data_IF_393180429501
#
_entry.id   IF_393180429501
#
_cell.length_a   1.000
_cell.length_b   1.000
_cell.length_c   1.000
_cell.angle_alpha   90.00
_cell.angle_beta   90.00
_cell.angle_gamma   90.00
#
_symmetry.space_group_name_H-M   'P 1'
#
loop_
_entity.id
_entity.type
_entity.pdbx_description
1 polymer ?
2 non-polymer ?
3 water ?
#
# COMPACT_ATOMS: atom_id res chain seq x y z
N UNK A 38 -17.04 14.32 0.32
CA UNK A 38 -16.29 13.86 1.52
C UNK A 38 -15.52 12.57 1.27
N UNK A 39 -15.54 12.06 0.04
CA UNK A 39 -14.98 10.73 -0.27
C UNK A 39 -14.07 10.76 -1.50
N UNK A 40 -13.03 9.93 -1.49
CA UNK A 40 -12.25 9.61 -2.69
C UNK A 40 -12.39 8.12 -2.97
N UNK A 41 -12.13 7.71 -4.20
CA UNK A 41 -12.30 6.32 -4.59
C UNK A 41 -11.14 5.86 -5.45
N UNK A 42 -11.04 4.55 -5.65
CA UNK A 42 -10.06 4.00 -6.58
C UNK A 42 -10.51 2.65 -7.09
N UNK A 43 -10.18 2.35 -8.34
CA UNK A 43 -10.36 1.00 -8.89
C UNK A 43 -8.97 0.41 -9.10
N UNK A 44 -8.69 -0.71 -8.43
CA UNK A 44 -7.36 -1.31 -8.47
C UNK A 44 -7.33 -2.37 -9.55
N UNK A 45 -6.28 -2.34 -10.36
CA UNK A 45 -6.07 -3.33 -11.42
C UNK A 45 -4.78 -4.12 -11.24
N UNK A 46 -4.78 -5.31 -11.83
CA UNK A 46 -3.62 -6.19 -11.88
C UNK A 46 -2.67 -5.72 -12.98
N UNK A 47 -1.43 -6.23 -13.00
CA UNK A 47 -0.48 -5.92 -14.08
C UNK A 47 -1.02 -6.14 -15.49
N UNK A 48 -1.93 -7.10 -15.69
CA UNK A 48 -2.51 -7.32 -17.02
C UNK A 48 -3.71 -6.41 -17.33
N UNK A 49 -4.05 -5.53 -16.40
CA UNK A 49 -5.10 -4.55 -16.58
C UNK A 49 -6.49 -4.94 -16.09
N UNK A 50 -6.66 -6.17 -15.64
CA UNK A 50 -7.96 -6.61 -15.15
C UNK A 50 -8.26 -6.08 -13.76
N UNK A 51 -9.54 -5.89 -13.48
CA UNK A 51 -9.98 -5.29 -12.23
C UNK A 51 -9.85 -6.30 -11.11
N UNK A 52 -9.31 -5.85 -9.97
CA UNK A 52 -9.08 -6.70 -8.81
C UNK A 52 -9.95 -6.29 -7.62
N UNK A 53 -10.05 -5.00 -7.37
CA UNK A 53 -10.71 -4.48 -6.17
C UNK A 53 -11.10 -3.02 -6.36
N UNK A 54 -11.97 -2.55 -5.48
CA UNK A 54 -12.25 -1.12 -5.39
C UNK A 54 -12.16 -0.65 -3.95
N UNK A 55 -11.83 0.62 -3.83
CA UNK A 55 -11.56 1.26 -2.55
C UNK A 55 -12.31 2.59 -2.40
N UNK A 56 -12.71 2.87 -1.17
CA UNK A 56 -13.35 4.13 -0.80
C UNK A 56 -12.60 4.71 0.40
N UNK A 57 -12.40 6.02 0.35
CA UNK A 57 -11.71 6.80 1.38
C UNK A 57 -12.68 7.88 1.84
N UNK A 58 -13.36 7.66 2.97
CA UNK A 58 -14.38 8.58 3.46
C UNK A 58 -13.85 9.43 4.62
N UNK A 59 -13.90 10.74 4.45
CA UNK A 59 -13.34 11.67 5.43
C UNK A 59 -14.45 12.34 6.22
N UNK A 60 -14.43 12.15 7.53
CA UNK A 60 -15.41 12.71 8.44
C UNK A 60 -14.86 12.69 9.86
N UNK A 61 -15.23 13.69 10.67
CA UNK A 61 -14.83 13.72 12.07
C UNK A 61 -13.32 13.71 12.32
N UNK A 62 -12.56 14.25 11.36
CA UNK A 62 -11.11 14.36 11.46
C UNK A 62 -10.32 13.11 11.13
N UNK A 63 -10.98 12.09 10.59
CA UNK A 63 -10.28 10.88 10.16
C UNK A 63 -10.86 10.24 8.90
N UNK A 64 -10.11 9.30 8.36
CA UNK A 64 -10.47 8.56 7.15
C UNK A 64 -10.95 7.17 7.53
N UNK A 65 -12.05 6.75 6.92
CA UNK A 65 -12.51 5.36 6.96
C UNK A 65 -12.25 4.80 5.59
N UNK A 66 -11.44 3.76 5.53
CA UNK A 66 -10.96 3.20 4.26
C UNK A 66 -11.63 1.82 4.10
N UNK A 67 -12.37 1.63 3.01
CA UNK A 67 -12.98 0.34 2.71
C UNK A 67 -12.39 -0.17 1.41
N UNK A 68 -11.95 -1.43 1.38
CA UNK A 68 -11.48 -2.01 0.12
C UNK A 68 -12.03 -3.42 0.02
N UNK A 69 -12.46 -3.84 -1.17
CA UNK A 69 -12.95 -5.19 -1.33
C UNK A 69 -12.74 -5.65 -2.75
N UNK A 70 -12.54 -6.95 -2.90
CA UNK A 70 -12.39 -7.53 -4.24
C UNK A 70 -13.68 -7.45 -5.04
N UNK A 71 -13.54 -7.42 -6.37
CA UNK A 71 -14.71 -7.34 -7.26
C UNK A 71 -15.08 -8.67 -7.90
N UNK A 72 -14.28 -9.69 -7.68
CA UNK A 72 -14.57 -11.03 -8.16
C UNK A 72 -13.84 -12.03 -7.31
N UNK A 73 -13.63 -13.23 -7.85
CA UNK A 73 -12.89 -14.30 -7.16
C UNK A 73 -11.62 -14.62 -7.91
N UNK A 74 -10.67 -15.25 -7.22
CA UNK A 74 -9.53 -15.87 -7.86
C UNK A 74 -8.43 -14.93 -8.32
N UNK A 75 -8.47 -13.68 -7.88
CA UNK A 75 -7.52 -12.66 -8.34
C UNK A 75 -6.42 -12.28 -7.33
N UNK A 76 -6.55 -12.68 -6.06
CA UNK A 76 -5.45 -12.56 -5.09
C UNK A 76 -5.20 -13.90 -4.42
N UNK A 77 -3.95 -14.14 -4.04
CA UNK A 77 -3.62 -15.39 -3.35
C UNK A 77 -4.20 -15.37 -1.94
N UNK A 78 -4.70 -16.50 -1.46
CA UNK A 78 -5.15 -16.58 -0.06
C UNK A 78 -4.06 -16.20 0.94
N UNK A 79 -4.46 -15.51 2.00
CA UNK A 79 -3.56 -15.11 3.06
C UNK A 79 -3.51 -13.60 3.24
N UNK A 80 -2.49 -13.12 3.94
CA UNK A 80 -2.37 -11.71 4.31
C UNK A 80 -1.51 -10.96 3.31
N UNK A 81 -1.98 -9.77 2.92
CA UNK A 81 -1.29 -8.93 1.94
C UNK A 81 -1.12 -7.54 2.49
N UNK A 82 0.10 -7.02 2.42
CA UNK A 82 0.38 -5.64 2.75
C UNK A 82 -0.45 -4.71 1.89
N UNK A 83 -0.88 -3.63 2.50
CA UNK A 83 -1.73 -2.66 1.86
C UNK A 83 -1.26 -1.28 2.28
N UNK A 84 -0.80 -0.49 1.32
CA UNK A 84 -0.33 0.87 1.60
C UNK A 84 -0.70 1.85 0.50
N UNK A 85 -0.79 3.11 0.91
CA UNK A 85 -0.84 4.22 -0.02
C UNK A 85 0.59 4.64 -0.37
N UNK A 86 0.86 4.73 -1.68
CA UNK A 86 2.17 5.11 -2.20
C UNK A 86 2.11 6.54 -2.75
N UNK A 87 3.29 7.14 -2.96
CA UNK A 87 3.44 8.58 -3.07
C UNK A 87 3.26 9.22 -4.45
N UNK A 88 3.05 8.41 -5.48
CA UNK A 88 2.81 8.93 -6.84
C UNK A 88 1.58 8.24 -7.43
N UNK A 89 0.67 9.04 -7.99
CA UNK A 89 -0.57 8.55 -8.54
C UNK A 89 -0.45 8.01 -9.96
N UNK A 90 0.30 6.92 -10.07
CA UNK A 90 0.51 6.22 -11.33
C UNK A 90 0.43 4.72 -11.08
N UNK A 91 -0.25 4.00 -11.97
CA UNK A 91 -0.37 2.54 -11.89
C UNK A 91 0.05 1.93 -13.22
N UNK A 92 1.36 1.86 -13.42
CA UNK A 92 1.96 1.42 -14.68
C UNK A 92 2.69 0.10 -14.44
N UNK A 93 2.25 -0.97 -15.09
CA UNK A 93 3.03 -2.23 -15.11
C UNK A 93 4.42 -1.99 -15.72
N UNK A 94 5.41 -2.79 -15.33
CA UNK A 94 6.79 -2.70 -15.83
C UNK A 94 7.32 -1.28 -15.96
N UNK A 95 7.30 -0.57 -14.82
CA UNK A 95 7.71 0.81 -14.73
C UNK A 95 8.90 0.96 -13.79
N UNK A 96 9.54 2.12 -13.85
CA UNK A 96 10.74 2.40 -13.05
C UNK A 96 10.42 3.35 -11.90
N UNK A 97 11.05 3.11 -10.76
CA UNK A 97 10.90 3.96 -9.58
C UNK A 97 11.50 5.33 -9.86
N UNK A 98 10.98 6.38 -9.21
CA UNK A 98 11.51 7.74 -9.39
C UNK A 98 13.03 7.89 -9.27
N UNK A 99 13.68 7.16 -8.36
CA UNK A 99 15.12 7.29 -8.16
C UNK A 99 15.92 6.16 -8.83
N UNK A 100 15.25 5.34 -9.62
CA UNK A 100 15.93 4.39 -10.47
C UNK A 100 15.74 2.96 -10.01
N UNK A 101 16.12 2.06 -10.90
CA UNK A 101 16.09 0.62 -10.64
C UNK A 101 15.60 -0.13 -11.86
N UNK A 102 15.66 -1.46 -11.79
CA UNK A 102 15.09 -2.30 -12.85
C UNK A 102 13.57 -2.08 -12.87
N UNK A 103 12.96 -2.19 -14.04
CA UNK A 103 11.51 -2.04 -14.14
C UNK A 103 10.78 -3.18 -13.44
N UNK A 104 9.59 -2.88 -12.95
CA UNK A 104 8.76 -3.82 -12.23
C UNK A 104 7.35 -3.28 -12.11
N UNK A 105 6.42 -4.10 -11.65
CA UNK A 105 5.04 -3.67 -11.64
C UNK A 105 4.77 -2.58 -10.62
N UNK A 106 4.23 -1.48 -11.13
CA UNK A 106 3.74 -0.36 -10.35
C UNK A 106 4.83 0.36 -9.56
N UNK A 107 6.08 0.24 -10.01
CA UNK A 107 7.18 0.91 -9.31
C UNK A 107 7.18 2.42 -9.48
N UNK A 108 6.58 2.94 -10.55
CA UNK A 108 6.49 4.39 -10.72
C UNK A 108 5.56 5.06 -9.71
N UNK A 109 4.79 4.27 -8.94
CA UNK A 109 4.01 4.80 -7.81
C UNK A 109 4.90 5.22 -6.64
N UNK A 110 6.18 4.88 -6.72
CA UNK A 110 7.15 5.30 -5.73
C UNK A 110 7.01 4.57 -4.42
N UNK A 111 7.52 5.19 -3.37
CA UNK A 111 7.54 4.59 -2.05
C UNK A 111 6.29 4.92 -1.26
N UNK A 112 6.30 4.56 0.02
CA UNK A 112 5.16 4.82 0.89
C UNK A 112 4.89 6.30 1.03
N UNK A 113 3.61 6.64 1.12
CA UNK A 113 3.18 8.01 1.27
C UNK A 113 3.46 8.55 2.68
N UNK A 114 4.07 9.73 2.73
CA UNK A 114 4.27 10.48 3.96
C UNK A 114 3.68 11.87 3.78
N UNK A 115 2.91 12.31 4.76
CA UNK A 115 2.42 13.68 4.78
C UNK A 115 3.65 14.56 4.94
N UNK A 116 3.74 15.67 4.22
CA UNK A 116 4.98 16.45 4.23
C UNK A 116 5.35 16.87 5.66
N UNK A 117 6.61 16.65 6.04
CA UNK A 117 7.08 16.91 7.39
C UNK A 117 7.01 15.71 8.33
N UNK A 118 6.55 14.57 7.83
CA UNK A 118 6.40 13.35 8.63
C UNK A 118 7.33 12.27 8.10
N UNK A 119 8.16 11.73 8.98
CA UNK A 119 9.09 10.67 8.60
C UNK A 119 8.83 9.46 9.49
N UNK A 120 9.41 8.33 9.11
CA UNK A 120 9.41 7.16 9.96
C UNK A 120 8.17 6.31 9.80
N UNK A 121 8.12 5.29 10.65
CA UNK A 121 7.24 4.13 10.52
C UNK A 121 6.34 4.03 11.75
N UNK A 122 5.04 3.76 11.58
CA UNK A 122 4.40 3.56 10.27
C UNK A 122 4.31 4.84 9.45
N UNK A 123 4.52 4.72 8.15
CA UNK A 123 4.28 5.82 7.23
C UNK A 123 2.81 6.24 7.29
N UNK A 124 2.56 7.48 6.91
CA UNK A 124 1.21 8.03 6.87
C UNK A 124 0.26 7.17 6.04
N UNK A 125 0.81 6.53 5.01
CA UNK A 125 -0.01 5.75 4.09
C UNK A 125 -0.19 4.29 4.47
N UNK A 126 0.35 3.85 5.61
CA UNK A 126 0.25 2.45 5.99
C UNK A 126 -1.16 2.12 6.48
N UNK A 127 -1.65 0.94 6.08
CA UNK A 127 -2.99 0.49 6.44
C UNK A 127 -2.92 -0.92 6.98
N UNK A 128 -3.97 -1.30 7.70
CA UNK A 128 -4.14 -2.68 8.12
C UNK A 128 -4.12 -3.57 6.88
N UNK A 129 -3.69 -4.81 7.05
CA UNK A 129 -3.48 -5.72 5.93
C UNK A 129 -4.79 -6.27 5.40
N UNK A 130 -4.75 -6.64 4.13
CA UNK A 130 -5.89 -7.26 3.46
C UNK A 130 -5.84 -8.78 3.61
N UNK A 131 -6.87 -9.33 4.24
CA UNK A 131 -6.95 -10.75 4.57
C UNK A 131 -7.77 -11.46 3.48
N UNK A 132 -7.11 -12.29 2.68
CA UNK A 132 -7.75 -12.90 1.51
C UNK A 132 -8.14 -14.35 1.81
N UNK A 133 -9.41 -14.65 1.54
CA UNK A 133 -10.00 -15.95 1.80
C UNK A 133 -9.52 -16.98 0.77
N UNK A 134 -9.87 -18.23 1.00
CA UNK A 134 -9.46 -19.33 0.14
C UNK A 134 -9.84 -19.18 -1.32
N UNK A 135 -10.94 -18.49 -1.60
CA UNK A 135 -11.38 -18.27 -2.99
C UNK A 135 -10.80 -17.02 -3.65
N UNK A 136 -9.91 -16.32 -2.95
CA UNK A 136 -9.30 -15.11 -3.46
C UNK A 136 -10.07 -13.83 -3.20
N UNK A 137 -11.18 -13.91 -2.46
CA UNK A 137 -11.99 -12.73 -2.14
C UNK A 137 -11.59 -12.14 -0.80
N UNK A 138 -11.87 -10.86 -0.62
CA UNK A 138 -11.43 -10.09 0.55
C UNK A 138 -12.26 -8.82 0.76
N UNK A 139 -12.39 -8.42 2.02
CA UNK A 139 -13.00 -7.14 2.38
C UNK A 139 -12.32 -6.65 3.65
N UNK A 140 -12.00 -5.37 3.65
CA UNK A 140 -11.38 -4.70 4.78
C UNK A 140 -12.02 -3.35 5.00
N UNK A 141 -12.32 -3.04 6.26
CA UNK A 141 -12.56 -1.65 6.68
C UNK A 141 -11.56 -1.33 7.78
N UNK A 142 -10.89 -0.19 7.65
CA UNK A 142 -9.99 0.30 8.70
C UNK A 142 -10.07 1.83 8.76
N UNK A 143 -9.47 2.43 9.78
CA UNK A 143 -9.48 3.87 9.93
C UNK A 143 -8.10 4.40 10.23
N UNK A 144 -7.91 5.68 9.92
CA UNK A 144 -6.66 6.35 10.18
C UNK A 144 -6.86 7.87 10.19
N UNK A 145 -6.18 8.53 11.11
CA UNK A 145 -6.16 9.99 11.12
C UNK A 145 -4.88 10.56 10.51
N UNK A 146 -4.11 9.72 9.80
CA UNK A 146 -2.76 10.09 9.33
C UNK A 146 -2.72 10.96 8.08
N UNK A 147 -3.83 11.05 7.34
CA UNK A 147 -3.90 11.88 6.15
C UNK A 147 -5.32 12.42 5.93
N UNK A 148 -5.40 13.50 5.15
CA UNK A 148 -6.65 14.15 4.79
C UNK A 148 -6.92 14.01 3.31
N UNK A 149 -8.10 14.45 2.88
CA UNK A 149 -8.44 14.45 1.47
C UNK A 149 -7.47 15.34 0.67
N UNK A 150 -7.18 16.54 1.18
CA UNK A 150 -6.25 17.43 0.49
C UNK A 150 -4.87 16.80 0.34
N UNK A 151 -4.42 16.06 1.36
CA UNK A 151 -3.14 15.38 1.29
C UNK A 151 -3.09 14.46 0.07
N UNK A 152 -4.12 13.64 -0.10
CA UNK A 152 -4.11 12.66 -1.18
C UNK A 152 -4.25 13.26 -2.58
N UNK A 153 -4.78 14.48 -2.66
CA UNK A 153 -5.01 15.17 -3.94
C UNK A 153 -3.89 16.14 -4.29
N UNK A 154 -2.96 16.30 -3.36
CA UNK A 154 -1.83 17.20 -3.49
C UNK A 154 -0.83 16.64 -4.52
N UNK A 155 -0.19 17.55 -5.26
CA UNK A 155 0.97 17.20 -6.05
C UNK A 155 0.73 16.16 -7.13
N UNK A 156 1.53 15.11 -7.08
CA UNK A 156 1.51 14.02 -8.05
C UNK A 156 0.46 12.95 -7.72
N UNK A 157 -0.35 13.22 -6.69
CA UNK A 157 -1.43 12.33 -6.25
C UNK A 157 -0.83 11.06 -5.67
N UNK A 158 -1.68 10.07 -5.40
CA UNK A 158 -1.27 8.87 -4.67
C UNK A 158 -1.96 7.66 -5.27
N UNK A 159 -1.43 6.50 -4.92
CA UNK A 159 -1.99 5.23 -5.38
C UNK A 159 -2.13 4.29 -4.20
N UNK A 160 -3.18 3.47 -4.20
CA UNK A 160 -3.33 2.40 -3.22
C UNK A 160 -2.83 1.08 -3.86
N UNK A 161 -1.97 0.37 -3.14
CA UNK A 161 -1.29 -0.83 -3.64
C UNK A 161 -1.51 -2.02 -2.71
N UNK A 162 -1.87 -3.14 -3.32
CA UNK A 162 -1.88 -4.45 -2.64
C UNK A 162 -0.59 -5.18 -3.02
N UNK A 163 0.14 -5.63 -2.00
CA UNK A 163 1.39 -6.38 -2.14
C UNK A 163 1.16 -7.89 -2.19
N UNK A 164 2.16 -8.61 -2.70
CA UNK A 164 2.07 -10.05 -2.82
C UNK A 164 2.17 -10.75 -1.48
N UNK A 165 2.96 -10.18 -0.58
CA UNK A 165 3.29 -10.77 0.71
C UNK A 165 2.67 -10.04 1.89
N UNK A 166 2.80 -10.66 3.06
CA UNK A 166 2.40 -10.04 4.31
C UNK A 166 3.36 -8.91 4.71
N UNK A 167 2.81 -7.93 5.41
CA UNK A 167 3.51 -6.78 5.97
C UNK A 167 4.00 -7.14 7.37
N UNK A 168 5.30 -6.95 7.65
CA UNK A 168 5.82 -7.23 9.00
C UNK A 168 5.76 -6.04 9.96
N UNK A 169 5.28 -4.89 9.46
CA UNK A 169 5.17 -3.68 10.26
C UNK A 169 6.50 -3.27 10.93
N UNK A 170 7.61 -3.71 10.31
CA UNK A 170 8.97 -3.48 10.83
C UNK A 170 9.22 -4.02 12.25
N UNK A 171 8.47 -5.04 12.64
CA UNK A 171 8.63 -5.68 13.93
C UNK A 171 9.56 -6.88 13.79
N UNK A 172 10.86 -6.63 13.95
CA UNK A 172 11.88 -7.67 13.90
C UNK A 172 12.62 -7.59 15.23
N UNK A 173 12.22 -8.41 16.21
CA UNK A 173 12.74 -8.30 17.58
C UNK A 173 14.28 -8.23 17.68
N UNK A 174 14.85 -7.09 18.07
CA UNK A 174 16.32 -6.95 18.10
C UNK A 174 17.02 -7.84 19.12
N UNK A 175 16.30 -8.35 20.12
CA UNK A 175 16.92 -9.27 21.09
C UNK A 175 17.14 -10.68 20.54
N UNK A 176 16.44 -11.04 19.46
CA UNK A 176 16.48 -12.39 18.91
C UNK A 176 16.94 -12.48 17.46
N UNK A 177 16.95 -11.35 16.75
CA UNK A 177 17.29 -11.32 15.31
C UNK A 177 18.31 -10.24 15.00
N UNK A 178 19.25 -10.56 14.11
CA UNK A 178 20.18 -9.57 13.57
C UNK A 178 20.15 -9.57 12.05
N UNK A 179 20.45 -8.42 11.49
CA UNK A 179 20.79 -8.30 10.08
C UNK A 179 22.03 -9.15 9.80
N UNK A 180 22.20 -9.59 8.57
CA UNK A 180 23.36 -10.41 8.24
C UNK A 180 24.70 -9.67 8.42
N UNK A 181 24.66 -8.35 8.46
CA UNK A 181 25.84 -7.54 8.80
C UNK A 181 26.13 -7.46 10.31
N UNK A 182 25.22 -7.99 11.13
CA UNK A 182 25.38 -8.04 12.57
C UNK A 182 24.56 -7.05 13.38
N UNK A 183 23.98 -6.04 12.74
CA UNK A 183 23.21 -5.03 13.46
C UNK A 183 21.86 -5.61 13.89
N UNK A 184 21.51 -5.54 15.18
CA UNK A 184 20.19 -6.02 15.61
C UNK A 184 19.01 -5.23 15.01
N UNK A 185 17.90 -5.93 14.79
CA UNK A 185 16.66 -5.28 14.42
C UNK A 185 16.54 -4.95 12.95
N UNK A 186 15.48 -4.23 12.59
CA UNK A 186 15.15 -3.98 11.19
C UNK A 186 16.09 -3.02 10.44
N UNK A 187 16.37 -3.33 9.18
CA UNK A 187 17.15 -2.46 8.31
C UNK A 187 16.23 -1.41 7.67
N UNK A 188 16.82 -0.49 6.90
CA UNK A 188 16.07 0.63 6.34
C UNK A 188 14.97 0.17 5.39
N UNK A 189 15.24 -0.87 4.62
CA UNK A 189 14.26 -1.44 3.70
C UNK A 189 13.04 -1.93 4.46
N UNK A 190 13.26 -2.64 5.56
CA UNK A 190 12.15 -3.11 6.39
C UNK A 190 11.36 -1.94 6.98
N UNK A 191 12.06 -0.93 7.46
CA UNK A 191 11.43 0.23 8.08
C UNK A 191 10.53 0.98 7.12
N UNK A 192 10.90 0.99 5.84
CA UNK A 192 10.19 1.77 4.85
C UNK A 192 9.21 0.98 3.98
N UNK A 193 9.20 -0.36 4.07
CA UNK A 193 8.34 -1.20 3.22
C UNK A 193 7.55 -2.30 3.92
N UNK A 194 7.98 -2.71 5.11
CA UNK A 194 7.42 -3.87 5.77
C UNK A 194 7.67 -5.20 5.07
N UNK A 195 8.60 -5.21 4.10
CA UNK A 195 8.98 -6.41 3.38
C UNK A 195 7.82 -7.15 2.72
N UNK A 196 6.86 -6.39 2.21
CA UNK A 196 5.64 -7.00 1.69
C UNK A 196 5.77 -7.49 0.23
N UNK A 197 6.92 -7.28 -0.39
CA UNK A 197 7.18 -7.88 -1.69
C UNK A 197 6.56 -7.11 -2.84
N UNK A 198 6.27 -7.83 -3.91
CA UNK A 198 5.89 -7.22 -5.18
C UNK A 198 4.51 -6.58 -5.08
N UNK A 199 4.24 -5.71 -6.04
CA UNK A 199 2.98 -4.98 -6.12
C UNK A 199 2.08 -5.70 -7.11
N UNK A 200 0.97 -6.26 -6.60
CA UNK A 200 0.09 -7.11 -7.40
C UNK A 200 -1.19 -6.43 -7.88
N UNK A 201 -1.55 -5.29 -7.29
CA UNK A 201 -2.69 -4.50 -7.75
C UNK A 201 -2.46 -3.06 -7.35
N UNK A 202 -2.97 -2.14 -8.15
CA UNK A 202 -2.71 -0.72 -7.96
C UNK A 202 -3.88 0.08 -8.48
N UNK A 203 -4.29 1.11 -7.74
CA UNK A 203 -5.26 2.06 -8.22
C UNK A 203 -4.85 3.46 -7.83
N UNK A 204 -5.11 4.42 -8.71
CA UNK A 204 -4.84 5.80 -8.39
C UNK A 204 -6.02 6.30 -7.55
N UNK A 205 -5.72 7.06 -6.50
CA UNK A 205 -6.76 7.59 -5.61
C UNK A 205 -7.28 8.94 -6.16
N UNK A 206 -8.59 9.03 -6.36
CA UNK A 206 -9.21 10.26 -6.79
C UNK A 206 -10.69 10.04 -6.95
N UNK A 207 -11.13 9.96 -8.20
CA UNK A 207 -12.55 9.79 -8.53
C UNK A 207 -12.85 8.49 -9.26
N UNK A 208 -11.86 7.61 -9.35
CA UNK A 208 -11.92 6.45 -10.22
C UNK A 208 -12.47 5.22 -9.54
X LIG B 1 3.03 -0.59 -0.27
#
# INVERSE_FOLDING_TARGET
CSSPQHASTVPGTTPSIWTGSPAPSGLSGHDEESPGAQSLTSTLTAPDGTKVATAKFEFANGYATVTIATTGVGKLTPGFHGLHIHQVGKCEPNSVAPTGGAPGNFLSAGGHYHVPGHTGTPASGDLASLQVRGDGSAMLVTTTDAFTMDDLLSGAKTAIIIHAGADNFANIPPERYVQVNGTPGPDETTLTTGDAGKRVACGVIGSG
CU CU
#
